data_IF_917748795262
#
_entry.id   IF_917748795262
#
_cell.length_a   1.000
_cell.length_b   1.000
_cell.length_c   1.000
_cell.angle_alpha   90.00
_cell.angle_beta   90.00
_cell.angle_gamma   90.00
#
_symmetry.space_group_name_H-M   'P 1'
#
loop_
_entity.id
_entity.type
_entity.pdbx_description
1 polymer ?
#
# COMPACT_ATOMS: atom_id res chain seq x y z
N UNK A 1 -2.38 -49.81 9.58
CA UNK A 1 -1.88 -48.70 9.04
C UNK A 1 -2.81 -47.80 9.99
N UNK A 2 -2.79 -47.26 10.72
CA UNK A 2 -3.68 -45.69 11.34
C UNK A 2 -3.62 -44.64 10.19
N UNK A 3 -5.35 -44.55 9.71
CA UNK A 3 -5.04 -43.33 9.10
C UNK A 3 -5.15 -41.99 9.98
N UNK A 4 -3.96 -41.20 9.86
CA UNK A 4 -3.89 -40.33 10.43
C UNK A 4 -4.82 -39.32 9.75
N UNK A 5 -6.05 -39.21 10.24
CA UNK A 5 -7.56 -38.36 10.21
C UNK A 5 -6.38 -36.53 9.80
N UNK A 6 -6.41 -36.49 8.90
CA UNK A 6 -6.00 -34.91 8.25
C UNK A 6 -6.87 -33.73 8.58
N UNK A 7 -6.78 -33.77 10.28
CA UNK A 7 -7.50 -32.59 10.19
C UNK A 7 -7.45 -31.58 9.45
N UNK A 8 -8.08 -30.70 8.53
CA UNK A 8 -8.18 -29.98 7.68
C UNK A 8 -8.17 -28.35 8.34
N UNK A 9 -6.77 -27.66 8.02
CA UNK A 9 -6.70 -26.20 8.69
C UNK A 9 -7.52 -25.60 8.87
N UNK A 10 -8.29 -25.02 10.17
CA UNK A 10 -9.52 -24.12 10.46
C UNK A 10 -8.54 -22.84 10.09
N UNK A 11 -9.71 -22.07 9.75
CA UNK A 11 -9.46 -20.87 9.54
C UNK A 11 -9.47 -20.10 10.94
N UNK A 12 -8.29 -18.98 11.30
CA UNK A 12 -8.34 -18.02 12.55
C UNK A 12 -8.25 -16.38 12.15
N UNK A 13 -8.75 -15.88 12.98
CA UNK A 13 -8.16 -14.58 12.71
C UNK A 13 -6.82 -14.46 13.75
N UNK A 14 -6.13 -13.56 12.93
CA UNK A 14 -4.40 -13.69 13.57
C UNK A 14 -4.43 -12.41 14.41
N UNK A 15 -3.17 -12.64 15.76
CA UNK A 15 -3.13 -11.50 16.01
C UNK A 15 -1.80 -10.95 16.49
N UNK A 16 -1.32 -10.46 17.20
CA UNK A 16 0.00 -10.36 17.74
C UNK A 16 1.36 -10.93 17.91
N UNK A 17 0.31 -12.27 18.13
CA UNK A 17 1.47 -13.46 18.10
C UNK A 17 1.79 -14.29 17.33
N UNK A 18 0.79 -13.90 16.20
CA UNK A 18 1.38 -14.36 15.14
C UNK A 18 2.30 -13.96 13.76
N UNK A 19 3.19 -12.76 14.43
CA UNK A 19 3.62 -12.02 13.30
C UNK A 19 5.06 -12.86 13.16
N UNK A 20 5.66 -13.42 13.86
CA UNK A 20 6.96 -14.44 13.72
C UNK A 20 6.48 -15.25 12.21
N UNK A 21 5.19 -15.95 12.51
CA UNK A 21 4.29 -16.71 11.24
C UNK A 21 3.88 -16.10 10.46
N UNK A 22 3.63 -14.86 10.15
CA UNK A 22 3.56 -13.69 9.05
C UNK A 22 4.69 -13.66 8.20
N UNK A 23 5.54 -13.13 9.07
CA UNK A 23 6.83 -12.94 8.46
C UNK A 23 7.16 -14.22 7.94
N UNK A 24 7.82 -15.27 7.90
CA UNK A 24 8.15 -16.51 7.41
C UNK A 24 6.82 -16.76 6.43
N UNK A 25 5.88 -16.79 6.74
CA UNK A 25 4.90 -17.00 5.12
C UNK A 25 5.12 -15.96 3.99
N UNK A 26 5.29 -14.76 4.55
CA UNK A 26 6.03 -13.74 3.35
C UNK A 26 7.32 -14.13 3.08
N UNK A 27 7.78 -14.55 3.98
CA UNK A 27 9.27 -14.93 3.46
C UNK A 27 9.18 -16.14 1.68
N UNK A 28 7.91 -17.27 2.26
CA UNK A 28 8.06 -17.95 1.65
C UNK A 28 8.21 -18.04 0.23
N UNK A 29 7.32 -16.57 -0.23
CA UNK A 29 6.77 -15.88 -1.75
C UNK A 29 7.67 -14.64 -1.74
N UNK A 30 9.16 -15.13 -1.21
CA UNK A 30 9.92 -13.32 -1.97
C UNK A 30 9.32 -12.39 -1.01
N UNK A 31 8.54 -12.35 -0.37
CA UNK A 31 8.30 -10.73 0.22
C UNK A 31 8.78 -10.62 1.75
N UNK A 32 8.88 -8.88 1.53
CA UNK A 32 10.11 -8.37 2.58
C UNK A 32 9.22 -7.86 3.46
N UNK A 33 8.19 -8.26 4.14
CA UNK A 33 7.43 -7.88 4.94
C UNK A 33 8.04 -8.10 6.74
N UNK A 34 8.22 -7.14 7.09
CA UNK A 34 8.63 -6.52 8.64
C UNK A 34 7.35 -7.08 9.78
N UNK A 35 8.12 -6.65 10.90
CA UNK A 35 7.25 -6.53 11.97
C UNK A 35 6.56 -5.46 12.13
N UNK A 36 7.41 -4.19 11.98
CA UNK A 36 6.91 -2.62 11.87
C UNK A 36 5.30 -2.99 10.96
N UNK A 37 5.64 -3.46 9.56
CA UNK A 37 4.32 -3.16 8.68
C UNK A 37 3.70 -4.26 8.87
N UNK A 38 4.06 -5.63 9.34
CA UNK A 38 2.55 -6.61 10.32
C UNK A 38 2.05 -5.83 11.67
N UNK A 39 2.56 -5.29 12.47
CA UNK A 39 1.94 -4.29 13.24
C UNK A 39 1.00 -3.42 12.77
N UNK A 40 1.08 -2.58 11.86
CA UNK A 40 0.55 -1.86 11.37
C UNK A 40 -0.89 -2.30 10.80
N UNK A 41 -0.69 -3.04 9.72
CA UNK A 41 -1.55 -3.91 9.78
C UNK A 41 -2.66 -4.20 10.46
N UNK A 42 -2.25 -5.23 11.39
CA UNK A 42 -2.70 -5.53 12.68
C UNK A 42 -3.20 -4.72 13.29
N UNK A 43 -3.76 -3.34 13.20
CA UNK A 43 -3.57 -2.16 14.13
C UNK A 43 -4.91 -1.74 13.37
N UNK A 44 -4.66 -1.62 11.96
CA UNK A 44 -5.66 -1.35 11.29
C UNK A 44 -6.80 -1.87 10.34
N UNK A 45 -6.35 -3.26 10.21
CA UNK A 45 -7.12 -3.89 9.87
C UNK A 45 -8.02 -5.24 10.25
N UNK A 46 -7.95 -6.52 9.90
CA UNK A 46 -8.35 -7.60 9.96
C UNK A 46 -7.29 -9.00 9.63
N UNK A 47 -6.89 -9.75 10.45
CA UNK A 47 -6.17 -10.43 9.19
C UNK A 47 -6.17 -11.91 9.66
N UNK A 48 -6.56 -12.75 8.80
CA UNK A 48 -7.00 -14.11 8.87
C UNK A 48 -6.30 -15.49 7.86
N UNK A 49 -5.92 -16.56 8.83
CA UNK A 49 -5.16 -17.52 8.22
C UNK A 49 -5.25 -19.05 8.58
N UNK A 50 -4.56 -19.93 8.06
CA UNK A 50 -4.90 -20.80 8.35
C UNK A 50 -3.87 -21.69 9.21
N UNK A 51 -3.94 -22.55 10.16
CA UNK A 51 -2.63 -23.24 10.99
C UNK A 51 -3.15 -24.31 10.58
N UNK A 52 -1.78 -25.49 10.52
CA UNK A 52 -1.22 -26.64 10.58
C UNK A 52 -1.44 -27.34 12.02
N UNK A 53 -1.85 -28.52 12.13
CA UNK A 53 -1.97 -29.12 13.43
C UNK A 53 -0.45 -28.38 14.67
N UNK A 54 0.67 -28.41 14.07
CA UNK A 54 1.76 -27.79 15.42
C UNK A 54 1.40 -26.04 15.22
N UNK A 55 0.96 -25.90 14.55
CA UNK A 55 0.38 -23.73 14.58
C UNK A 55 1.28 -23.65 13.87
N UNK A 56 1.45 -23.79 12.45
CA UNK A 56 2.65 -23.57 11.71
C UNK A 56 1.23 -22.71 10.56
N UNK A 57 2.07 -21.39 10.64
CA UNK A 57 0.55 -20.67 9.28
C UNK A 57 1.19 -21.02 8.26
N UNK A 58 -0.08 -21.67 7.04
CA UNK A 58 -0.27 -21.70 6.04
C UNK A 58 -0.34 -20.87 4.88
N UNK A 59 -1.39 -19.85 5.37
CA UNK A 59 -2.20 -19.25 4.43
C UNK A 59 -2.22 -17.94 5.20
N UNK A 60 -2.69 -16.78 4.73
CA UNK A 60 -2.75 -15.38 5.65
C UNK A 60 -3.66 -14.66 4.16
N UNK A 61 -4.77 -13.59 4.94
CA UNK A 61 -5.12 -12.50 4.09
C UNK A 61 -5.06 -11.50 4.85
N UNK A 62 -5.45 -10.07 4.55
CA UNK A 62 -5.68 -9.28 5.67
C UNK A 62 -6.88 -8.26 4.85
N UNK A 63 -7.70 -7.54 5.47
CA UNK A 63 -8.69 -6.87 5.27
C UNK A 63 -8.40 -4.95 5.97
N UNK A 64 -8.47 -4.07 5.33
CA UNK A 64 -8.24 -2.96 6.16
C UNK A 64 -9.65 -2.09 6.08
N UNK A 65 -10.40 -1.80 6.03
CA UNK A 65 -11.88 -1.11 6.45
C UNK A 65 -11.23 0.25 6.47
N UNK A 66 -11.33 1.42 5.81
CA UNK A 66 -11.36 2.84 5.57
C UNK A 66 -12.87 3.40 6.09
N UNK A 67 -13.01 4.54 6.34
CA UNK A 67 -13.98 5.40 7.03
C UNK A 67 -15.25 5.21 5.95
N UNK A 68 -14.78 5.49 4.91
CA UNK A 68 -16.14 5.81 3.93
C UNK A 68 -16.25 4.68 3.02
N UNK A 69 -16.80 3.32 3.39
CA UNK A 69 -17.14 2.69 2.86
C UNK A 69 -16.32 2.05 1.59
N UNK A 70 -15.17 2.39 1.63
CA UNK A 70 -14.10 1.68 1.04
C UNK A 70 -13.09 0.67 2.03
N UNK A 71 -12.90 -0.52 1.55
CA UNK A 71 -11.79 -1.43 2.20
C UNK A 71 -10.82 -2.18 0.89
N UNK A 72 -9.56 -2.29 1.57
CA UNK A 72 -8.30 -3.05 1.13
C UNK A 72 -7.84 -4.43 1.29
N UNK A 73 -7.66 -4.62 0.44
CA UNK A 73 -7.37 -6.53 0.67
C UNK A 73 -5.90 -6.46 -0.07
N UNK A 74 -5.11 -7.00 0.78
CA UNK A 74 -3.91 -7.33 0.44
C UNK A 74 -2.82 -8.58 1.89
N UNK A 75 -1.75 -8.69 2.07
CA UNK A 75 -1.52 -9.95 2.37
C UNK A 75 -2.00 -11.20 2.15
N UNK A 76 -2.51 -12.04 0.75
CA UNK A 76 -2.56 -12.83 0.37
C UNK A 76 -1.92 -13.83 0.01
N UNK A 77 -1.78 -14.54 0.56
CA UNK A 77 -0.22 -15.25 0.83
C UNK A 77 -0.78 -16.53 0.76
N UNK A 78 -0.67 -18.07 0.36
CA UNK A 78 -0.68 -19.20 0.68
C UNK A 78 0.86 -19.92 0.36
N UNK A 79 1.22 -20.48 1.29
CA UNK A 79 2.57 -21.35 1.66
C UNK A 79 2.45 -21.83 0.19
N UNK A 80 3.55 -22.05 -0.38
CA UNK A 80 3.85 -22.85 -1.88
C UNK A 80 3.46 -24.22 -1.86
N UNK A 81 3.68 -25.38 -0.30
CA UNK A 81 3.56 -26.70 -0.08
C UNK A 81 1.87 -26.86 -0.08
N UNK A 82 1.13 -25.50 0.11
CA UNK A 82 -0.54 -25.47 0.54
C UNK A 82 -1.13 -24.91 -0.59
N UNK A 83 -0.66 -24.57 -1.85
CA UNK A 83 -1.37 -23.93 -2.61
C UNK A 83 -1.95 -24.88 -3.24
N UNK A 84 -2.93 -24.78 -3.88
CA UNK A 84 -4.18 -25.39 -4.79
C UNK A 84 -5.83 -26.39 -4.08
N UNK A 85 -4.90 -26.21 -2.55
CA UNK A 85 -5.84 -26.40 -1.58
C UNK A 85 -7.50 -25.80 -1.15
N UNK A 86 -7.83 -24.59 -1.67
CA UNK A 86 -9.02 -23.52 -1.28
C UNK A 86 -8.65 -22.65 -0.43
N UNK A 87 -7.63 -22.54 0.25
CA UNK A 87 -7.43 -21.48 0.91
C UNK A 87 -7.76 -20.37 0.86
N UNK A 88 -7.02 -19.92 -0.61
CA UNK A 88 -6.79 -18.44 -0.90
C UNK A 88 -8.72 -17.86 -1.38
N UNK A 89 -9.12 -18.66 -1.63
CA UNK A 89 -10.44 -18.89 -1.77
C UNK A 89 -11.25 -18.45 -0.62
N UNK A 90 -11.15 -19.49 0.83
CA UNK A 90 -11.57 -19.12 2.21
C UNK A 90 -11.30 -18.00 2.87
N UNK A 91 -10.16 -17.53 2.50
CA UNK A 91 -9.78 -16.75 3.66
C UNK A 91 -10.04 -14.85 2.30
N UNK A 92 -10.38 -14.91 0.90
CA UNK A 92 -10.99 -13.99 0.56
C UNK A 92 -12.54 -13.69 0.95
N UNK A 93 -13.21 -14.96 1.03
CA UNK A 93 -14.54 -15.25 1.32
C UNK A 93 -14.55 -14.52 2.81
N UNK A 94 -13.60 -14.82 4.06
CA UNK A 94 -13.84 -14.67 5.17
C UNK A 94 -13.57 -12.51 5.14
N UNK A 95 -12.69 -12.33 4.59
CA UNK A 95 -12.12 -10.47 4.46
C UNK A 95 -13.74 -9.53 3.83
N UNK A 96 -14.18 -10.72 2.54
CA UNK A 96 -15.30 -10.18 2.10
C UNK A 96 -16.45 -10.07 2.97
N UNK A 97 -16.73 -11.23 4.15
CA UNK A 97 -17.37 -11.26 5.00
C UNK A 97 -17.11 -10.25 6.38
N UNK A 98 -16.22 -9.45 6.61
CA UNK A 98 -15.89 -8.99 7.59
C UNK A 98 -16.27 -7.25 7.40
N UNK A 99 -16.85 -6.69 5.98
CA UNK A 99 -16.88 -5.67 6.22
C UNK A 99 -18.48 -5.93 5.36
N UNK A 100 -19.39 -4.76 5.38
CA UNK A 100 -20.49 -4.24 4.63
C UNK A 100 -20.77 -4.86 3.29
N UNK A 101 -21.76 -5.18 2.53
CA UNK A 101 -21.84 -5.73 1.57
C UNK A 101 -21.81 -4.01 0.71
N UNK A 102 -22.20 -2.82 1.08
CA UNK A 102 -22.05 -1.88 0.53
C UNK A 102 -20.88 -1.46 0.59
N UNK A 103 -19.61 -1.88 1.18
CA UNK A 103 -18.26 -1.50 1.39
C UNK A 103 -17.50 -2.12 0.01
N UNK A 104 -16.95 -0.93 -1.14
CA UNK A 104 -16.51 -1.70 -2.02
C UNK A 104 -15.31 -1.64 -1.28
N UNK A 105 -14.66 -3.02 -2.03
CA UNK A 105 -13.08 -4.03 -1.29
C UNK A 105 -12.31 -3.49 -3.01
N UNK A 106 -11.66 -3.19 -2.54
CA UNK A 106 -10.44 -2.74 -3.24
C UNK A 106 -9.29 -3.80 -3.34
N UNK A 107 -8.38 -4.38 -4.15
CA UNK A 107 -6.89 -4.84 -4.13
C UNK A 107 -5.92 -4.30 -5.38
N UNK A 108 -4.93 -5.25 -4.95
CA UNK A 108 -3.42 -5.10 -6.35
C UNK A 108 -3.17 -5.78 -6.35
N UNK A 109 -3.65 -6.75 -7.51
CA UNK A 109 -3.73 -8.25 -7.54
C UNK A 109 -1.71 -8.23 -8.05
N UNK A 110 -2.17 -9.47 -7.52
CA UNK A 110 -0.53 -10.57 -8.18
C UNK A 110 -1.07 -11.21 -9.71
N UNK A 111 -0.01 -11.54 -10.16
CA UNK A 111 -0.23 -12.79 -11.91
C UNK A 111 -1.10 -13.64 -11.16
N UNK A 112 -0.80 -14.70 -10.07
CA UNK A 112 -1.17 -15.56 -9.35
C UNK A 112 -2.41 -15.28 -8.83
N UNK A 113 -2.32 -14.23 -8.28
CA UNK A 113 -3.82 -14.29 -7.54
C UNK A 113 -4.62 -13.67 -8.32
N UNK A 114 -4.78 -13.12 -9.24
CA UNK A 114 -5.47 -12.45 -10.51
C UNK A 114 -6.77 -13.45 -10.82
N UNK A 115 -7.08 -14.57 -11.11
CA UNK A 115 -7.34 -15.77 -11.64
C UNK A 115 -8.47 -16.12 -10.38
N UNK A 116 -7.66 -16.06 -9.17
CA UNK A 116 -8.92 -16.54 -8.03
C UNK A 116 -9.94 -15.29 -7.96
N UNK A 117 -9.49 -13.79 -7.80
CA UNK A 117 -10.02 -12.97 -7.93
C UNK A 117 -11.38 -12.18 -8.84
N UNK A 118 -11.07 -12.89 -9.89
CA UNK A 118 -11.88 -12.80 -11.00
C UNK A 118 -12.92 -13.56 -10.95
N UNK A 119 -12.95 -14.91 -10.43
CA UNK A 119 -13.71 -16.06 -9.87
C UNK A 119 -14.75 -15.50 -8.85
N UNK A 120 -14.04 -14.41 -8.03
CA UNK A 120 -14.97 -14.05 -6.78
C UNK A 120 -15.90 -12.59 -7.17
N UNK A 121 -15.48 -12.37 -8.17
CA UNK A 121 -16.35 -11.32 -8.81
C UNK A 121 -15.55 -9.90 -8.87
N UNK A 122 -14.51 -10.20 -8.53
CA UNK A 122 -13.58 -8.74 -8.91
C UNK A 122 -13.52 -8.28 -10.04
N UNK A 123 -13.64 -7.39 -10.02
CA UNK A 123 -12.93 -6.59 -12.09
C UNK A 123 -11.95 -5.51 -12.02
N UNK A 124 -10.92 -5.66 -12.83
CA UNK A 124 -10.11 -4.61 -12.92
C UNK A 124 -10.71 -3.21 -13.45
N UNK A 125 -10.28 -2.04 -12.71
CA UNK A 125 -11.08 -0.96 -13.05
C UNK A 125 -9.54 0.33 -12.96
N UNK A 126 -8.46 -0.34 -12.63
CA UNK A 126 -7.41 0.29 -12.88
C UNK A 126 -5.80 -0.27 -12.77
N UNK A 127 -4.75 0.37 -12.76
CA UNK A 127 -3.36 -0.52 -12.30
C UNK A 127 -2.84 0.83 -12.04
N UNK A 128 -1.55 0.10 -11.29
CA UNK A 128 -0.55 0.48 -10.60
C UNK A 128 1.34 0.24 -11.45
N UNK A 129 1.51 0.89 -11.36
CA UNK A 129 3.24 1.14 -12.00
C UNK A 129 4.33 0.89 -10.39
N UNK A 130 4.90 -0.32 -9.96
CA UNK A 130 5.73 -0.69 -9.35
C UNK A 130 7.18 0.15 -10.22
N UNK A 131 8.03 1.13 -9.23
CA UNK A 131 9.20 1.55 -10.05
C UNK A 131 10.34 1.49 -8.85
N UNK A 132 11.24 0.66 -8.95
CA UNK A 132 12.41 0.54 -8.30
C UNK A 132 13.74 1.33 -9.32
N UNK A 133 14.33 2.26 -8.01
CA UNK A 133 15.60 2.69 -8.40
C UNK A 133 17.09 2.05 -7.32
N UNK A 134 18.00 1.47 -8.06
CA UNK A 134 18.93 1.00 -6.94
C UNK A 134 19.93 1.87 -6.18
N UNK A 135 19.85 3.31 -7.19
CA UNK A 135 20.00 4.30 -6.23
C UNK A 135 19.70 5.58 -6.97
N UNK A 136 18.60 6.20 -6.57
CA UNK A 136 17.89 7.90 -6.65
C UNK A 136 19.00 8.75 -6.04
N UNK A 137 19.64 9.30 -7.24
CA UNK A 137 20.28 10.94 -6.62
C UNK A 137 19.91 11.79 -7.29
N UNK A 138 18.88 12.55 -5.90
CA UNK A 138 18.05 13.92 -6.67
C UNK A 138 18.92 14.85 -6.87
N UNK A 139 18.60 15.07 -8.27
CA UNK A 139 19.21 16.22 -8.82
C UNK A 139 18.47 17.60 -8.08
N UNK A 140 18.67 18.20 -6.83
CA UNK A 140 18.38 19.35 -7.26
C UNK A 140 17.50 19.56 -8.19
N UNK A 141 16.14 20.43 -7.97
CA UNK A 141 15.46 20.43 -8.57
C UNK A 141 15.60 21.96 -9.40
N UNK A 142 16.14 22.46 -10.37
CA UNK A 142 16.97 23.55 -10.55
C UNK A 142 16.11 24.76 -10.45
N UNK A 143 16.71 25.68 -9.49
CA UNK A 143 15.45 27.08 -8.96
C UNK A 143 14.89 27.69 -10.45
N UNK A 144 13.91 27.65 -10.73
CA UNK A 144 13.61 29.36 -10.40
C UNK A 144 13.11 29.45 -8.98
N UNK A 145 13.83 29.87 -8.08
CA UNK A 145 12.90 29.21 -6.43
C UNK A 145 12.19 30.73 -5.98
N UNK A 146 12.38 31.72 -7.22
CA UNK A 146 11.78 32.75 -7.35
C UNK A 146 10.10 32.03 -7.65
N UNK A 147 9.63 31.67 -8.44
CA UNK A 147 8.74 31.22 -8.89
C UNK A 147 7.82 29.98 -8.58
N UNK A 148 8.73 29.28 -7.58
CA UNK A 148 7.78 28.22 -6.76
C UNK A 148 6.74 28.88 -5.63
N UNK A 149 5.21 28.26 -6.47
CA UNK A 149 4.24 28.73 -5.75
C UNK A 149 3.27 27.39 -4.13
N UNK A 150 4.80 27.35 -3.85
CA UNK A 150 4.77 26.63 -2.64
C UNK A 150 6.23 26.56 -1.62
N UNK A 151 6.24 25.95 -0.74
CA UNK A 151 7.18 25.41 -0.22
C UNK A 151 7.16 24.28 0.52
N UNK A 152 8.28 23.42 0.28
CA UNK A 152 8.18 22.11 1.52
C UNK A 152 8.94 22.14 2.68
N UNK A 153 8.19 21.75 3.99
CA UNK A 153 8.56 21.99 5.29
C UNK A 153 8.42 20.49 5.81
N UNK A 154 8.75 20.07 6.82
CA UNK A 154 8.36 18.69 7.95
C UNK A 154 7.45 19.26 8.04
N UNK A 155 7.01 17.95 7.81
CA UNK A 155 5.10 17.88 9.06
C UNK A 155 5.29 17.89 9.94
N UNK A 156 4.40 18.82 10.75
CA UNK A 156 3.85 18.73 12.16
C UNK A 156 2.61 18.25 12.60
N UNK A 157 2.24 17.99 14.06
CA UNK A 157 1.02 17.25 14.07
C UNK A 157 0.08 17.98 14.11
N UNK A 158 -0.02 19.38 14.38
CA UNK A 158 -0.65 20.32 13.59
C UNK A 158 -1.23 20.24 12.15
N UNK A 159 -0.53 19.85 11.16
CA UNK A 159 -1.13 19.57 10.04
C UNK A 159 -1.28 18.59 9.36
N UNK A 160 -1.56 17.61 10.69
CA UNK A 160 -2.54 16.16 10.25
C UNK A 160 -3.84 15.80 10.11
N UNK A 161 -4.76 16.85 10.47
CA UNK A 161 -5.98 17.10 10.04
C UNK A 161 -6.30 17.75 7.76
N UNK A 162 -5.18 18.65 7.89
CA UNK A 162 -5.02 18.89 6.25
C UNK A 162 -4.75 17.77 5.59
N UNK A 163 -3.59 17.08 6.02
CA UNK A 163 -3.23 15.88 5.38
C UNK A 163 -4.51 15.15 5.23
N UNK A 164 -5.41 14.82 6.15
CA UNK A 164 -6.43 13.50 6.33
C UNK A 164 -6.61 14.35 5.06
N UNK A 165 -7.30 15.38 5.02
CA UNK A 165 -8.71 15.90 4.05
C UNK A 165 -7.57 15.67 2.39
N UNK A 166 -6.41 15.91 2.31
CA UNK A 166 -6.21 16.14 1.29
C UNK A 166 -5.92 14.94 0.13
N UNK A 167 -5.82 13.45 1.69
CA UNK A 167 -5.66 12.32 1.40
C UNK A 167 -6.78 12.04 0.75
N UNK A 168 -7.95 12.24 1.42
CA UNK A 168 -9.50 11.32 1.23
C UNK A 168 -9.75 12.29 -0.09
N UNK A 169 -9.46 13.43 -0.36
CA UNK A 169 -9.79 13.70 -1.81
C UNK A 169 -8.74 13.01 -2.90
N UNK A 170 -7.99 13.28 -2.77
CA UNK A 170 -6.48 12.64 -3.71
C UNK A 170 -7.58 10.49 -3.89
N UNK A 171 -7.16 9.74 -2.08
CA UNK A 171 -8.05 8.09 -2.68
C UNK A 171 -9.73 8.24 -2.81
N UNK A 172 -10.48 8.97 -2.41
CA UNK A 172 -12.10 9.15 -2.77
C UNK A 172 -12.16 8.32 -1.12
N UNK A 173 -11.52 8.31 -0.26
CA UNK A 173 -11.98 7.79 1.08
C UNK A 173 -10.75 8.00 2.31
N UNK A 174 -11.49 8.57 3.32
CA UNK A 174 -10.54 8.69 4.72
C UNK A 174 -10.34 7.55 5.08
N UNK A 175 -8.84 7.42 5.66
CA UNK A 175 -7.84 6.77 6.23
C UNK A 175 -6.53 6.95 7.03
N UNK A 176 -7.54 8.01 8.11
CA UNK A 176 -6.71 8.46 9.23
C UNK A 176 -5.75 8.13 9.82
N UNK A 177 -6.30 6.51 10.84
CA UNK A 177 -5.82 6.01 11.19
C UNK A 177 -4.46 4.93 10.60
N UNK A 178 -4.18 4.86 9.29
CA UNK A 178 -3.48 4.85 8.51
C UNK A 178 -2.17 5.51 8.31
N UNK A 179 -2.89 7.03 8.02
CA UNK A 179 -1.74 7.79 8.10
C UNK A 179 -1.52 8.37 9.54
N UNK A 180 -1.94 8.15 10.04
CA UNK A 180 -1.07 8.17 11.75
C UNK A 180 -0.35 7.36 12.01
N UNK A 181 -0.22 5.53 11.57
CA UNK A 181 0.45 5.06 11.92
C UNK A 181 1.91 5.49 10.87
N UNK A 182 1.35 5.55 9.83
CA UNK A 182 2.28 5.80 8.33
C UNK A 182 3.50 6.75 8.63
N UNK A 183 3.08 8.06 9.50
CA UNK A 183 3.53 8.86 10.02
C UNK A 183 4.43 8.82 10.77
N UNK A 184 3.62 7.82 12.18
CA UNK A 184 5.46 7.14 12.78
C UNK A 184 6.09 6.10 12.41
N UNK A 185 5.57 5.44 11.55
CA UNK A 185 6.90 4.82 11.19
C UNK A 185 7.78 5.64 9.93
N UNK A 186 7.43 6.96 8.97
CA UNK A 186 8.09 7.38 8.34
C UNK A 186 9.61 7.88 9.20
N UNK A 187 10.64 7.37 8.26
CA UNK A 187 12.12 8.44 8.18
C UNK A 187 11.76 9.95 7.77
N UNK A 188 10.85 10.18 7.03
CA UNK A 188 10.50 11.52 6.67
C UNK A 188 8.93 11.88 6.54
N UNK A 189 8.69 13.00 6.75
CA UNK A 189 7.59 13.45 6.84
C UNK A 189 7.24 14.86 6.08
N UNK A 190 6.52 15.11 4.84
CA UNK A 190 6.66 16.75 3.98
C UNK A 190 5.03 17.26 3.94
N UNK A 191 5.06 18.35 4.07
CA UNK A 191 3.88 18.46 3.61
C UNK A 191 4.33 20.34 2.62
N UNK A 192 3.88 20.09 1.45
CA UNK A 192 3.50 21.13 0.87
C UNK A 192 3.05 22.64 1.06
N UNK A 193 3.10 24.01 1.39
CA UNK A 193 2.23 24.90 1.76
C UNK A 193 2.52 26.12 1.24
N UNK A 194 1.47 26.62 0.44
CA UNK A 194 1.46 27.21 -0.69
C UNK A 194 1.48 29.17 0.02
N UNK A 195 1.93 30.11 -0.80
CA UNK A 195 2.33 31.69 -0.47
C UNK A 195 0.84 31.90 1.33
N UNK A 196 -0.08 30.80 0.85
CA UNK A 196 -1.20 30.95 2.27
C UNK A 196 -0.77 30.61 3.39
N UNK A 197 0.20 29.53 3.48
CA UNK A 197 0.28 28.98 4.53
C UNK A 197 -0.95 27.72 4.17
N UNK A 198 -1.45 27.39 3.46
CA UNK A 198 -2.50 26.41 2.98
C UNK A 198 -1.57 25.16 3.04
N UNK A 199 -1.67 24.10 3.14
CA UNK A 199 -0.99 22.92 2.32
C UNK A 199 -1.85 22.49 1.46
N UNK A 200 -0.95 21.90 0.52
CA UNK A 200 -1.84 21.56 -0.60
C UNK A 200 -1.14 20.51 -1.71
N UNK A 201 -0.45 19.51 -0.52
CA UNK A 201 0.39 18.47 -0.98
C UNK A 201 1.28 17.90 0.47
N UNK A 202 1.31 16.85 0.22
CA UNK A 202 2.43 16.18 1.50
C UNK A 202 2.74 14.87 0.87
N UNK A 203 4.04 14.53 1.44
CA UNK A 203 4.51 12.96 1.01
C UNK A 203 4.93 12.24 2.24
N UNK A 204 4.84 11.05 2.16
CA UNK A 204 5.67 9.92 3.36
C UNK A 204 6.90 9.56 2.85
N UNK A 205 8.39 8.71 3.56
CA UNK A 205 9.03 8.13 3.38
C UNK A 205 8.77 7.10 4.20
N UNK A 206 8.79 5.76 4.22
CA UNK A 206 9.00 4.89 5.09
C UNK A 206 10.40 4.03 5.06
N UNK A 207 11.59 3.66 5.57
CA UNK A 207 12.44 2.11 5.77
C UNK A 207 12.09 1.04 5.78
N UNK A 208 11.85 0.02 4.50
CA UNK A 208 11.30 -0.82 5.01
C UNK A 208 12.81 -1.83 4.91
N UNK A 209 13.06 -3.45 5.00
CA UNK A 209 14.30 -4.27 5.02
C UNK A 209 15.04 -3.86 3.75
N UNK A 210 14.28 -3.78 2.91
CA UNK A 210 14.75 -3.74 1.52
C UNK A 210 15.32 -2.32 0.52
N UNK A 211 13.90 -1.49 0.73
CA UNK A 211 13.64 -0.21 0.05
C UNK A 211 13.13 0.73 0.52
N UNK A 212 13.60 1.93 0.53
CA UNK A 212 12.82 3.45 1.26
C UNK A 212 12.02 3.26 -0.25
N UNK A 213 11.02 3.33 0.80
CA UNK A 213 9.10 3.51 0.22
C UNK A 213 8.95 4.79 0.45
N UNK A 214 8.77 5.34 -0.57
CA UNK A 214 8.67 6.85 -1.19
C UNK A 214 6.55 6.67 -1.56
N UNK A 215 6.29 6.69 -0.68
CA UNK A 215 4.69 6.55 -0.78
C UNK A 215 3.73 6.66 1.04
N UNK A 216 2.63 7.21 0.75
CA UNK A 216 2.08 7.88 -0.30
C UNK A 216 2.26 9.49 -0.54
N UNK A 217 2.30 10.13 -1.78
CA UNK A 217 2.46 11.37 -2.18
C UNK A 217 1.40 11.70 -2.82
N UNK A 218 0.84 12.89 -2.25
CA UNK A 218 -0.22 13.35 -2.35
C UNK A 218 0.14 15.29 -2.84
N UNK A 219 -0.04 15.27 -4.20
CA UNK A 219 -0.02 16.72 -4.71
C UNK A 219 -0.95 17.30 -5.73
N UNK A 220 -0.86 18.52 -5.73
CA UNK A 220 -1.95 19.40 -7.12
C UNK A 220 -1.28 19.13 -8.53
N UNK A 221 0.14 18.56 -8.77
CA UNK A 221 1.11 18.51 -10.44
C UNK A 221 1.77 18.08 -10.06
N UNK A 222 1.91 17.47 -11.36
CA UNK A 222 3.81 16.51 -11.33
C UNK A 222 4.97 17.15 -10.85
N UNK A 223 5.39 18.49 -10.70
CA UNK A 223 6.21 19.41 -10.83
C UNK A 223 6.28 18.89 -8.39
N UNK A 224 5.36 19.12 -8.19
CA UNK A 224 5.03 19.16 -6.87
C UNK A 224 5.43 17.60 -6.66
N UNK A 225 5.12 16.54 -6.88
CA UNK A 225 4.91 15.28 -6.74
C UNK A 225 7.04 14.73 -6.98
N UNK A 226 7.18 15.33 -7.60
CA UNK A 226 8.99 15.43 -8.02
C UNK A 226 9.30 16.36 -7.25
N UNK A 227 9.22 17.35 -6.47
CA UNK A 227 10.10 17.82 -5.34
C UNK A 227 9.99 17.24 -3.97
N UNK A 228 8.77 16.51 -3.56
CA UNK A 228 8.25 15.72 -2.73
C UNK A 228 8.97 14.56 -2.76
N UNK A 229 9.04 13.69 -3.69
CA UNK A 229 9.96 12.71 -3.99
C UNK A 229 11.74 12.57 -3.96
N UNK A 230 12.23 13.88 -4.46
CA UNK A 230 13.24 14.37 -4.08
C UNK A 230 13.89 15.01 -2.78
N UNK A 231 13.03 15.49 -2.39
CA UNK A 231 13.25 16.04 -1.19
C UNK A 231 13.16 14.64 -0.01
N UNK A 232 12.00 13.77 -0.19
CA UNK A 232 12.16 12.51 0.82
C UNK A 232 12.77 11.63 0.42
N UNK A 233 13.68 11.42 -0.20
CA UNK A 233 14.93 10.67 -0.48
C UNK A 233 16.40 11.30 -0.69
N UNK A 234 16.19 13.00 -0.20
CA UNK A 234 17.43 13.51 -0.30
C UNK A 234 18.82 12.87 0.50
N UNK A 235 18.58 12.65 1.30
CA UNK A 235 19.45 11.74 2.19
C UNK A 235 19.79 10.25 2.22
N UNK A 236 18.83 9.31 1.12
CA UNK A 236 18.99 8.01 1.41
C UNK A 236 19.75 7.61 0.00
N UNK A 237 20.51 6.43 0.34
CA UNK A 237 22.37 6.44 -0.47
C UNK A 237 21.47 4.67 -1.06
N UNK A 238 20.59 3.96 -0.51
CA UNK A 238 20.46 3.05 -0.87
C UNK A 238 19.08 3.36 -2.12
N UNK A 239 17.96 1.68 -2.01
CA UNK A 239 17.16 1.52 -3.36
C UNK A 239 15.90 1.95 -2.51
N UNK A 240 15.37 2.67 -3.66
CA UNK A 240 13.97 3.17 -4.11
C UNK A 240 13.23 2.94 -3.93
N UNK A 241 11.70 2.68 -3.99
CA UNK A 241 10.47 2.07 -4.39
C UNK A 241 9.49 2.85 -4.28
N UNK A 242 8.83 3.51 -5.13
CA UNK A 242 7.30 3.86 -5.81
C UNK A 242 6.79 3.60 -6.23
N UNK A 243 5.49 2.89 -6.10
CA UNK A 243 4.26 2.37 -6.87
C UNK A 243 3.65 3.71 -7.39
N UNK A 244 2.67 3.68 -8.67
CA UNK A 244 2.68 4.85 -9.40
C UNK A 244 1.00 4.58 -9.91
N UNK A 245 0.01 5.31 -9.66
CA UNK A 245 -1.04 5.17 -10.55
C UNK A 245 -0.90 5.37 -11.78
N UNK A 246 -1.37 4.29 -12.28
CA UNK A 246 -1.74 4.51 -14.20
C UNK A 246 -1.84 5.93 -14.78
N UNK A 247 -2.71 6.83 -14.32
CA UNK A 247 -2.88 7.84 -14.58
C UNK A 247 -1.92 8.77 -14.57
N UNK A 248 -0.95 8.63 -13.83
CA UNK A 248 0.43 9.86 -13.73
C UNK A 248 1.63 9.95 -15.15
N UNK A 249 0.93 9.70 -15.82
CA UNK A 249 1.98 9.33 -16.74
C UNK A 249 3.14 10.28 -16.99
N UNK A 250 2.92 11.75 -16.48
CA UNK A 250 4.26 12.61 -16.61
C UNK A 250 5.24 12.21 -15.43
N UNK A 251 4.51 12.17 -13.97
CA UNK A 251 5.36 11.44 -13.25
C UNK A 251 6.20 9.55 -14.01
N UNK A 252 5.76 9.00 -14.17
CA UNK A 252 6.27 8.02 -15.34
C UNK A 252 7.30 8.31 -15.48
N UNK A 253 7.41 9.10 -16.81
CA UNK A 253 8.93 9.62 -17.45
C UNK A 253 9.62 10.17 -16.78
N UNK A 254 9.41 10.77 -15.81
CA UNK A 254 10.16 11.17 -14.56
C UNK A 254 11.06 10.34 -13.99
N UNK A 255 10.59 9.62 -13.34
CA UNK A 255 11.03 8.29 -12.80
C UNK A 255 11.78 7.31 -13.39
N UNK A 256 11.83 7.31 -14.98
CA UNK A 256 12.74 6.37 -16.10
C UNK A 256 13.82 7.24 -16.15
N UNK A 257 13.93 8.74 -16.54
CA UNK A 257 14.60 9.49 -16.48
C UNK A 257 15.92 10.08 -15.68
N UNK A 258 15.14 9.35 -14.63
CA UNK A 258 16.41 9.32 -13.40
C UNK A 258 16.51 7.92 -13.07
N UNK A 259 16.45 7.34 -13.54
CA UNK A 259 17.25 5.73 -13.50
C UNK A 259 16.35 4.72 -12.32
N UNK A 260 15.03 5.12 -12.52
CA UNK A 260 13.59 3.94 -11.80
C UNK A 260 13.42 3.18 -12.48
N UNK A 261 13.57 2.12 -12.71
CA UNK A 261 12.93 0.64 -13.63
C UNK A 261 11.35 0.18 -13.53
N UNK A 262 10.47 0.14 -13.78
CA UNK A 262 9.36 -0.36 -14.11
C UNK A 262 9.59 -1.95 -14.00
N UNK A 263 8.92 -2.51 -12.72
CA UNK A 263 9.97 -3.75 -12.23
C UNK A 263 8.38 -4.54 -12.13
N UNK A 264 7.43 -4.10 -12.40
CA UNK A 264 5.77 -4.48 -12.53
C UNK A 264 4.88 -3.59 -12.81
N UNK A 265 3.36 -4.44 -13.09
CA UNK A 265 2.66 -3.18 -13.19
C UNK A 265 0.61 -4.32 -13.22
N UNK A 266 0.68 -4.31 -11.80
CA UNK A 266 -0.58 -4.89 -11.21
C UNK A 266 -1.47 -4.41 -11.43
N UNK A 267 -3.03 -5.36 -11.60
CA UNK A 267 -4.09 -4.40 -12.03
C UNK A 267 -4.59 -4.17 -10.18
N UNK A 268 -5.26 -2.77 -10.19
CA UNK A 268 -6.26 -2.51 -9.14
C UNK A 268 -7.59 -3.51 -9.46
N UNK A 269 -7.97 -4.51 -8.52
CA UNK A 269 -9.03 -4.86 -8.71
C UNK A 269 -10.16 -4.41 -7.75
N UNK A 270 -11.73 -4.38 -8.13
CA UNK A 270 -12.63 -3.96 -7.09
C UNK A 270 -13.73 -5.25 -7.24
N UNK A 271 -14.57 -5.49 -5.37
CA UNK A 271 -15.48 -5.87 -5.92
C UNK A 271 -16.89 -5.14 -4.96
N UNK A 272 -17.78 -5.69 -5.16
CA UNK A 272 -18.60 -4.77 -4.41
C UNK A 272 -19.32 -3.45 -5.53
N UNK A 273 -18.54 -2.86 -6.17
CA UNK A 273 -18.81 -1.85 -7.04
C UNK A 273 -18.06 -2.00 -8.76
N UNK A 274 -18.43 -1.22 -9.45
CA UNK A 274 -17.87 -0.90 -10.98
C UNK A 274 -16.65 -0.47 -11.05
N UNK A 275 -16.42 0.92 -9.96
CA UNK A 275 -15.29 1.61 -10.05
C UNK A 275 -14.56 2.30 -8.42
N UNK A 276 -13.87 2.70 -8.76
CA UNK A 276 -12.94 3.27 -7.05
C UNK A 276 -13.75 4.22 -6.92
N UNK A 277 -13.75 4.79 -5.89
CA UNK A 277 -14.21 6.12 -5.36
C UNK A 277 -13.49 7.16 -6.24
N UNK A 278 -14.27 8.43 -6.04
CA UNK A 278 -14.11 9.61 -7.11
C UNK A 278 -12.74 10.16 -6.73
N UNK A 279 -11.59 9.98 -6.89
CA UNK A 279 -10.61 10.62 -6.60
C UNK A 279 -10.15 12.20 -7.49
N UNK A 280 -9.44 13.52 -6.85
CA UNK A 280 -9.19 14.58 -7.94
C UNK A 280 -7.79 14.54 -8.69
N UNK A 281 -7.51 13.56 -8.78
CA UNK A 281 -5.96 12.94 -9.93
C UNK A 281 -4.88 13.67 -9.16
N UNK A 282 -4.84 14.34 -7.81
CA UNK A 282 -3.83 14.48 -6.65
C UNK A 282 -3.21 13.65 -6.24
N UNK A 283 -3.44 12.11 -6.72
CA UNK A 283 -2.87 10.53 -6.25
C UNK A 283 -1.51 9.99 -6.89
N UNK A 284 -0.16 10.91 -6.58
CA UNK A 284 1.11 10.09 -7.09
C UNK A 284 1.79 8.83 -6.66
N UNK A 285 1.55 8.75 -5.90
CA UNK A 285 2.06 7.36 -5.50
C UNK A 285 1.33 6.46 -3.96
N UNK A 286 1.29 5.55 -3.72
CA UNK A 286 0.60 4.71 -2.88
C UNK A 286 1.86 4.44 -1.33
N UNK A 287 0.84 4.22 -0.49
CA UNK A 287 1.66 3.96 0.37
C UNK A 287 2.23 2.59 0.56
N UNK A 288 1.55 1.83 0.22
CA UNK A 288 2.38 0.03 -0.12
C UNK A 288 0.52 -0.43 -1.18
N UNK A 289 1.21 -1.02 -1.62
CA UNK A 289 -0.13 -2.22 -2.77
C UNK A 289 -1.21 -2.69 -1.66
N UNK A 290 -0.88 -2.79 -0.18
CA UNK A 290 -1.74 -3.43 0.85
C UNK A 290 -2.95 -2.27 1.04
N UNK A 291 -2.66 -1.09 1.18
CA UNK A 291 -3.10 0.20 1.43
C UNK A 291 -4.00 0.88 0.10
N UNK A 292 -4.06 0.42 -0.71
CA UNK A 292 -4.78 1.05 -2.20
C UNK A 292 -3.65 2.62 -2.87
#
# INVERSE_FOLDING_TARGET
MIKVNSVDPCLHSLTISDIPGLIALSDSVGWDYDEAEIRTILSIGSVFGHKDTSGTLLSSAAIIPYEDKLASIGMVIVHPSSQGKGYGRELMKACMASVSTDTTIMLIATPEGEPLYKNLGFDTVDRIRKFIAERFVPKAPLPNEANVEFEMVPMELDDFSSVVELDKAALGSSRSHFLETRMRQASTCLVAKNRSGKIIGYGFAVQGPVNLIAGPIVAENAVMAEHLLCKLTQHHTGRVRIDVPDEQAAFHAYLEQNGFTQVSHPPVMVANATSLPRRDGTYWAIGAQIYG
#
